data_IF_267806667968
#
_entry.id   IF_267806667968
#
_cell.length_a   1.000
_cell.length_b   1.000
_cell.length_c   1.000
_cell.angle_alpha   90.00
_cell.angle_beta   90.00
_cell.angle_gamma   90.00
#
_symmetry.space_group_name_H-M   'P 1'
#
loop_
_entity.id
_entity.type
_entity.pdbx_description
1 polymer ?
#
# COMPACT_ATOMS: atom_id res chain seq x y z
N UNK A 1 26.64 27.51 -28.87
CA UNK A 1 25.60 27.12 -28.49
C UNK A 1 24.78 25.68 -28.64
N UNK A 2 25.22 24.37 -27.70
CA UNK A 2 25.26 23.28 -27.81
C UNK A 2 24.18 22.63 -27.36
N UNK A 3 23.41 22.32 -27.50
CA UNK A 3 21.85 21.53 -27.15
C UNK A 3 21.87 20.25 -26.64
N UNK A 4 22.07 20.44 -25.26
CA UNK A 4 22.35 18.51 -24.74
C UNK A 4 21.35 18.10 -24.38
N UNK A 5 20.29 17.31 -25.32
CA UNK A 5 19.14 16.80 -25.14
C UNK A 5 19.28 15.38 -24.48
N UNK A 6 19.41 15.67 -23.14
CA UNK A 6 19.75 14.20 -22.26
C UNK A 6 18.04 13.49 -22.15
N UNK A 7 18.23 12.07 -23.36
CA UNK A 7 17.49 11.12 -23.38
C UNK A 7 17.20 10.45 -22.10
N UNK A 8 16.86 11.19 -21.07
CA UNK A 8 16.64 9.60 -19.35
C UNK A 8 15.52 9.02 -20.62
N UNK A 9 16.07 7.33 -20.86
CA UNK A 9 15.82 6.57 -21.24
C UNK A 9 14.68 6.02 -19.70
N UNK A 10 13.20 5.70 -20.03
CA UNK A 10 12.53 5.29 -18.89
C UNK A 10 12.69 3.27 -18.90
N UNK A 11 13.20 3.09 -18.17
CA UNK A 11 13.78 1.35 -18.06
C UNK A 11 12.72 1.11 -17.42
N UNK A 12 11.55 0.83 -18.38
CA UNK A 12 10.14 0.00 -18.53
C UNK A 12 11.03 -1.58 -17.49
N UNK A 13 10.67 -2.00 -17.00
CA UNK A 13 11.25 -3.36 -15.86
C UNK A 13 9.93 -4.33 -16.77
N UNK A 14 10.87 -4.84 -17.08
CA UNK A 14 9.83 -6.17 -17.52
C UNK A 14 9.51 -7.67 -16.77
N UNK A 15 8.56 -7.78 -16.35
CA UNK A 15 8.67 -8.55 -15.46
C UNK A 15 8.08 -10.26 -16.26
N UNK A 16 9.36 -11.28 -15.52
CA UNK A 16 9.84 -11.84 -16.63
C UNK A 16 9.08 -13.05 -16.52
N UNK A 17 8.35 -13.64 -15.49
CA UNK A 17 7.35 -14.73 -15.74
C UNK A 17 5.85 -14.63 -15.28
N UNK A 18 5.44 -15.35 -15.80
CA UNK A 18 3.67 -15.44 -15.61
C UNK A 18 3.55 -15.43 -14.59
N UNK A 19 4.14 -16.55 -13.43
CA UNK A 19 3.76 -16.17 -11.99
C UNK A 19 4.10 -14.42 -11.14
N UNK A 20 5.11 -14.13 -11.33
CA UNK A 20 4.76 -13.07 -10.65
C UNK A 20 4.28 -11.82 -11.10
N UNK A 21 3.94 -11.72 -12.59
CA UNK A 21 2.62 -10.76 -13.15
C UNK A 21 1.50 -11.78 -12.06
N UNK A 22 0.91 -12.51 -12.31
CA UNK A 22 -0.50 -12.82 -11.14
C UNK A 22 -0.06 -12.08 -10.00
N UNK A 23 1.21 -12.60 -9.54
CA UNK A 23 1.29 -12.44 -7.97
C UNK A 23 0.83 -10.95 -7.93
N UNK A 24 1.50 -10.16 -8.70
CA UNK A 24 1.61 -8.91 -8.93
C UNK A 24 -0.30 -7.78 -8.98
N UNK A 25 -0.70 -8.83 -10.30
CA UNK A 25 -2.08 -8.74 -10.19
C UNK A 25 -2.73 -9.29 -9.36
N UNK A 26 -2.75 -10.21 -8.79
CA UNK A 26 -3.53 -10.13 -7.38
C UNK A 26 -3.52 -9.26 -6.23
N UNK A 27 -1.82 -8.50 -5.81
CA UNK A 27 -1.76 -8.04 -4.99
C UNK A 27 -2.59 -6.67 -5.54
N UNK A 28 -2.53 -6.30 -6.54
CA UNK A 28 -3.63 -4.93 -7.03
C UNK A 28 -4.29 -5.33 -6.76
N UNK A 29 -5.26 -5.92 -7.32
CA UNK A 29 -6.85 -6.24 -7.06
C UNK A 29 -6.90 -6.10 -5.58
N UNK A 30 -6.63 -6.60 -5.07
CA UNK A 30 -6.64 -6.09 -3.28
C UNK A 30 -6.54 -5.17 -2.90
N UNK A 31 -5.57 -4.53 -2.90
CA UNK A 31 -5.28 -3.27 -2.69
C UNK A 31 -6.40 -2.04 -2.97
N UNK A 32 -6.92 -2.35 -4.73
CA UNK A 32 -7.89 -1.57 -5.49
C UNK A 32 -9.17 -1.41 -4.74
N UNK A 33 -9.83 -3.38 -4.20
CA UNK A 33 -10.69 -3.47 -3.44
C UNK A 33 -10.69 -2.90 -2.06
N UNK A 34 -9.73 -3.17 -1.66
CA UNK A 34 -9.58 -2.35 -0.31
C UNK A 34 -9.67 -0.69 -0.58
N UNK A 35 -8.74 0.05 -0.99
CA UNK A 35 -8.92 1.64 -1.16
C UNK A 35 -10.74 1.72 -1.57
N UNK A 36 -11.21 1.23 -2.98
CA UNK A 36 -12.27 1.42 -2.96
C UNK A 36 -13.35 1.79 -1.91
N UNK A 37 -13.36 0.65 -1.38
CA UNK A 37 -14.08 0.31 0.04
C UNK A 37 -13.90 1.06 1.44
N UNK A 38 -12.82 1.68 1.38
CA UNK A 38 -12.49 2.65 2.42
C UNK A 38 -12.69 4.25 2.03
N UNK A 39 -12.34 4.40 0.66
CA UNK A 39 -12.43 5.68 0.23
C UNK A 39 -13.74 6.24 0.10
N UNK A 40 -14.88 4.93 -0.16
CA UNK A 40 -16.53 5.72 -0.64
C UNK A 40 -17.16 5.56 0.89
N UNK A 41 -16.61 4.99 1.98
CA UNK A 41 -17.26 4.94 3.47
C UNK A 41 -16.52 6.32 3.66
N UNK A 42 -15.52 6.81 3.67
CA UNK A 42 -14.82 8.24 3.85
C UNK A 42 -15.33 9.07 3.31
N UNK A 43 -15.64 8.96 2.17
CA UNK A 43 -16.23 10.18 1.14
C UNK A 43 -17.86 10.73 1.97
N UNK A 44 -18.47 9.32 2.46
CA UNK A 44 -19.91 9.38 2.97
C UNK A 44 -19.79 9.76 4.49
N UNK A 45 -18.45 9.76 5.54
CA UNK A 45 -18.17 10.30 6.18
C UNK A 45 -17.95 12.08 6.48
N UNK A 46 -18.01 12.79 5.17
CA UNK A 46 -17.72 13.90 5.13
C UNK A 46 -15.95 14.22 4.98
N UNK A 47 -15.32 13.62 4.65
CA UNK A 47 -13.91 13.55 4.33
C UNK A 47 -13.80 13.93 2.76
N UNK A 48 -12.42 14.36 2.14
CA UNK A 48 -12.12 15.05 0.95
C UNK A 48 -11.02 13.97 0.39
N UNK A 49 -11.15 14.12 -0.85
CA UNK A 49 -9.68 13.41 -1.69
C UNK A 49 -8.71 14.76 -1.58
N UNK A 50 -7.11 14.31 -1.07
CA UNK A 50 -6.06 15.24 -1.51
C UNK A 50 -5.44 14.90 -2.77
N UNK A 51 -4.67 15.44 -3.64
CA UNK A 51 -3.84 15.77 -4.59
C UNK A 51 -2.17 14.96 -3.84
N UNK A 52 -2.36 14.98 -2.34
CA UNK A 52 -1.22 14.38 -2.17
C UNK A 52 -1.48 12.87 -1.72
N UNK A 53 -0.49 11.54 -2.02
CA UNK A 53 0.30 10.40 -2.43
C UNK A 53 1.00 10.18 -1.21
N UNK A 54 0.08 8.78 -0.47
CA UNK A 54 1.25 8.36 0.36
C UNK A 54 2.28 7.64 0.12
N UNK A 55 3.19 7.43 1.12
CA UNK A 55 4.76 7.45 0.79
C UNK A 55 4.57 5.57 0.48
N UNK A 56 3.79 4.82 1.28
CA UNK A 56 3.99 3.44 1.42
C UNK A 56 3.04 2.63 0.29
N UNK A 57 1.88 3.08 -0.05
CA UNK A 57 1.04 2.41 -1.13
C UNK A 57 1.08 3.39 -2.18
N UNK A 58 1.36 4.50 -2.61
CA UNK A 58 1.03 5.63 -3.64
C UNK A 58 -0.75 5.58 -3.97
N UNK A 59 -1.30 5.13 -2.88
CA UNK A 59 -2.90 6.28 -2.75
C UNK A 59 -3.44 7.01 -2.17
N UNK A 60 -4.11 8.12 -3.05
CA UNK A 60 -4.36 9.31 -2.60
C UNK A 60 -4.57 9.31 -0.99
N UNK A 61 -3.94 10.51 -0.39
CA UNK A 61 -4.74 10.91 0.98
C UNK A 61 -6.30 11.49 1.19
N UNK A 62 -6.84 11.29 2.34
CA UNK A 62 -8.19 11.52 2.69
C UNK A 62 -8.22 12.64 3.95
N UNK A 63 -8.26 13.73 3.95
CA UNK A 63 -8.08 14.59 4.83
C UNK A 63 -9.83 14.75 5.43
N UNK A 64 -10.05 14.88 6.78
CA UNK A 64 -11.15 15.41 7.63
C UNK A 64 -10.25 16.62 8.82
N UNK A 65 -10.82 17.48 8.49
CA UNK A 65 -10.38 18.90 9.47
C UNK A 65 -9.08 18.83 9.51
N UNK A 66 -8.26 19.09 8.22
CA UNK A 66 -7.11 19.77 7.77
C UNK A 66 -6.14 18.53 8.40
N UNK A 67 -6.85 17.28 8.14
CA UNK A 67 -5.09 16.08 8.52
C UNK A 67 -5.35 15.40 7.60
N UNK A 68 -4.41 15.44 6.55
CA UNK A 68 -4.30 14.14 5.57
C UNK A 68 -3.98 13.26 6.41
N UNK A 69 -4.69 12.03 5.89
CA UNK A 69 -3.87 10.51 6.42
C UNK A 69 -4.86 9.40 5.16
N UNK A 70 -3.51 8.68 5.80
CA UNK A 70 -3.86 7.09 4.26
C UNK A 70 -5.26 6.44 4.86
N UNK A 71 -5.98 6.21 4.94
CA UNK A 71 -7.44 5.40 5.09
C UNK A 71 -6.90 3.61 4.82
N UNK A 72 -5.67 3.47 3.97
CA UNK A 72 -6.02 2.46 3.09
C UNK A 72 -5.00 1.12 3.52
N UNK A 73 -3.45 2.14 3.54
CA UNK A 73 -2.46 1.13 4.79
C UNK A 73 -2.90 0.16 6.04
N UNK A 74 -3.62 0.88 6.72
CA UNK A 74 -4.34 0.28 8.51
C UNK A 74 -5.19 -0.81 7.81
N UNK A 75 -5.62 -0.82 6.48
CA UNK A 75 -6.58 -2.26 6.26
C UNK A 75 -5.61 -3.11 5.38
N UNK A 76 -4.80 -2.65 5.01
CA UNK A 76 -3.79 -3.75 4.20
C UNK A 76 -3.40 -4.59 5.13
N UNK A 77 -2.49 -3.62 6.16
CA UNK A 77 -1.45 -4.33 7.45
C UNK A 77 -2.92 -5.48 8.14
N UNK A 78 -4.04 -4.70 8.46
CA UNK A 78 -4.83 -5.72 9.54
C UNK A 78 -5.25 -6.75 8.68
N UNK A 79 -5.14 -6.96 7.27
CA UNK A 79 -5.50 -8.16 6.43
C UNK A 79 -4.32 -9.09 6.26
N UNK A 80 -3.34 -8.52 6.35
CA UNK A 80 -1.85 -9.41 6.40
C UNK A 80 -1.95 -9.59 7.17
N UNK A 81 -1.89 -8.97 8.48
CA UNK A 81 -1.63 -9.77 9.95
C UNK A 81 -2.47 -10.81 10.31
N UNK A 82 -3.78 -10.42 9.63
CA UNK A 82 -4.60 -11.95 9.76
C UNK A 82 -4.31 -13.18 9.27
N UNK A 83 -4.09 -12.86 7.97
CA UNK A 83 -3.36 -14.17 7.20
C UNK A 83 -2.15 -14.78 7.41
N UNK A 84 -1.22 -14.15 8.28
CA UNK A 84 -0.23 -14.23 8.79
C UNK A 84 -0.64 -15.26 10.09
N UNK A 85 -1.37 -14.85 10.68
CA UNK A 85 -2.49 -15.41 11.90
C UNK A 85 -3.04 -16.69 11.76
N UNK A 86 -3.66 -16.99 10.18
CA UNK A 86 -4.52 -17.52 10.05
C UNK A 86 -4.01 -18.98 9.77
N UNK A 87 -2.32 -18.75 8.93
CA UNK A 87 -1.29 -19.55 8.30
C UNK A 87 -0.84 -19.83 9.88
N UNK A 88 -0.30 -19.45 10.54
CA UNK A 88 0.06 -19.84 11.95
C UNK A 88 -0.70 -20.99 12.34
N UNK A 89 -1.77 -20.88 12.87
CA UNK A 89 -2.67 -21.47 13.65
C UNK A 89 -3.27 -22.63 13.03
N UNK A 90 -2.99 -22.99 11.57
CA UNK A 90 -3.47 -23.87 10.99
C UNK A 90 -1.31 -24.88 10.84
N UNK A 91 -0.24 -24.41 10.93
CA UNK A 91 0.76 -24.47 11.48
C UNK A 91 1.64 -25.04 12.66
N UNK A 92 0.78 -24.93 13.46
CA UNK A 92 0.68 -24.92 15.55
C UNK A 92 2.22 -24.04 15.61
N UNK A 93 2.11 -22.93 15.12
CA UNK A 93 3.54 -22.47 15.18
C UNK A 93 3.26 -20.73 16.76
N UNK A 94 3.49 -21.36 17.40
CA UNK A 94 3.02 -20.54 18.40
C UNK A 94 3.89 -18.62 18.22
N UNK A 95 3.61 -17.91 18.37
CA UNK A 95 3.69 -16.00 18.12
C UNK A 95 5.27 -15.95 19.58
N UNK A 96 6.59 -15.77 18.68
CA UNK A 96 7.80 -15.92 19.41
C UNK A 96 7.08 -13.80 19.43
N UNK A 97 8.23 -12.79 20.18
CA UNK A 97 7.27 -11.35 20.64
C UNK A 97 7.91 -10.80 19.91
N UNK A 98 7.27 -9.51 20.04
CA UNK A 98 7.49 -8.16 19.92
C UNK A 98 8.97 -7.56 18.92
N UNK A 99 9.30 -7.08 18.26
CA UNK A 99 10.61 -6.25 18.36
C UNK A 99 10.56 -4.95 17.88
N UNK A 100 11.49 -4.00 18.83
CA UNK A 100 10.77 -2.46 18.93
C UNK A 100 11.53 -1.77 18.49
N UNK A 101 10.54 -0.28 18.66
CA UNK A 101 11.32 0.89 17.65
C UNK A 101 12.71 1.23 17.68
N UNK A 102 12.91 1.01 16.42
CA UNK A 102 13.97 2.08 16.13
C UNK A 102 13.85 3.62 16.43
N UNK A 103 14.75 3.91 17.30
CA UNK A 103 14.91 5.45 17.55
C UNK A 103 15.85 6.06 17.09
N UNK A 104 15.63 6.88 15.70
CA UNK A 104 16.77 7.58 15.36
C UNK A 104 17.26 8.52 16.06
N UNK A 105 18.58 8.72 16.20
CA UNK A 105 19.38 9.77 16.48
C UNK A 105 19.66 10.89 15.11
#
# INVERSE_FOLDING_TARGET
MTDTRASVGHWIQSVGTKEEEAAIRADYKLKKHLATKSIGKKLREGYSLTQLQCQVCKMPLMESLGVPECVVCPQVRKKAQKRANSKRRKSGISPGEESPGYESS
#
